data_IF_201884022554
#
_entry.id   IF_201884022554
#
_cell.length_a   1.000
_cell.length_b   1.000
_cell.length_c   1.000
_cell.angle_alpha   90.00
_cell.angle_beta   90.00
_cell.angle_gamma   90.00
#
_symmetry.space_group_name_H-M   'P 1'
#
loop_
_entity.id
_entity.type
_entity.pdbx_description
1 polymer ?
#
# COMPACT_ATOMS: atom_id res chain seq x y z
N UNK A 1 -9.24 8.12 -5.78
CA UNK A 1 -8.39 6.98 -5.36
C UNK A 1 -9.14 6.05 -4.41
N UNK A 2 -10.09 5.29 -4.96
CA UNK A 2 -10.88 4.36 -4.17
C UNK A 2 -11.18 3.09 -4.95
N UNK A 3 -10.12 2.34 -5.25
CA UNK A 3 -10.25 1.09 -5.99
C UNK A 3 -8.92 0.33 -5.97
N UNK A 4 -8.47 -0.02 -4.77
CA UNK A 4 -7.22 -0.75 -4.60
C UNK A 4 -6.09 -0.14 -5.44
N UNK A 5 -5.88 -0.68 -6.65
CA UNK A 5 -4.86 -0.18 -7.54
C UNK A 5 -3.48 -0.10 -6.88
N UNK A 6 -3.39 -0.68 -5.70
CA UNK A 6 -2.15 -0.68 -4.95
C UNK A 6 -1.08 -1.52 -5.60
N UNK A 7 -0.62 -1.08 -6.76
CA UNK A 7 0.41 -1.78 -7.50
C UNK A 7 1.78 -1.17 -7.25
N UNK A 8 1.81 -0.01 -6.59
CA UNK A 8 3.06 0.68 -6.29
C UNK A 8 2.81 2.09 -5.76
N UNK A 9 1.65 2.66 -6.07
CA UNK A 9 1.31 4.00 -5.63
C UNK A 9 1.21 4.06 -4.11
N UNK A 10 0.30 3.28 -3.54
CA UNK A 10 0.12 3.25 -2.09
C UNK A 10 1.45 2.97 -1.40
N UNK A 11 2.32 2.24 -2.09
CA UNK A 11 3.61 1.91 -1.55
C UNK A 11 4.48 3.12 -1.28
N UNK A 12 4.31 4.17 -2.08
CA UNK A 12 5.12 5.38 -1.91
C UNK A 12 4.77 6.13 -0.63
N UNK A 13 3.50 6.54 -0.45
CA UNK A 13 3.09 7.27 0.75
C UNK A 13 3.42 6.49 2.02
N UNK A 14 3.11 5.19 2.00
CA UNK A 14 3.36 4.33 3.14
C UNK A 14 4.85 4.07 3.38
N UNK A 15 5.64 4.00 2.31
CA UNK A 15 7.07 3.72 2.48
C UNK A 15 7.74 4.78 3.35
N UNK A 16 7.24 6.01 3.28
CA UNK A 16 7.80 7.08 4.10
C UNK A 16 7.89 6.58 5.54
N UNK A 17 6.80 5.97 6.00
CA UNK A 17 6.75 5.41 7.34
C UNK A 17 7.62 4.16 7.43
N UNK A 18 7.14 3.06 6.84
CA UNK A 18 7.88 1.80 6.85
C UNK A 18 9.10 1.86 5.92
N UNK A 19 9.46 0.72 5.33
CA UNK A 19 10.60 0.68 4.43
C UNK A 19 10.23 0.16 3.05
N UNK A 20 11.07 -0.70 2.49
CA UNK A 20 10.84 -1.27 1.18
C UNK A 20 9.67 -2.26 1.19
N UNK A 21 9.63 -3.18 2.17
CA UNK A 21 8.57 -4.18 2.27
C UNK A 21 7.27 -3.58 2.82
N UNK A 22 6.75 -2.59 2.10
CA UNK A 22 5.53 -1.92 2.52
C UNK A 22 4.49 -1.89 1.40
N UNK A 23 3.62 -2.90 1.36
CA UNK A 23 2.58 -2.95 0.33
C UNK A 23 1.55 -4.05 0.59
N UNK A 24 0.28 -3.71 0.40
CA UNK A 24 -0.82 -4.65 0.58
C UNK A 24 -2.11 -4.03 0.06
N UNK A 25 -2.97 -4.83 -0.57
CA UNK A 25 -4.21 -4.29 -1.12
C UNK A 25 -5.39 -5.24 -0.90
N UNK A 26 -6.53 -4.66 -0.53
CA UNK A 26 -7.75 -5.42 -0.31
C UNK A 26 -8.91 -4.70 -0.97
N UNK A 27 -9.90 -5.46 -1.45
CA UNK A 27 -11.06 -4.86 -2.13
C UNK A 27 -11.50 -3.57 -1.45
N UNK A 28 -11.62 -3.63 -0.13
CA UNK A 28 -12.03 -2.49 0.65
C UNK A 28 -11.14 -1.27 0.42
N UNK A 29 -9.82 -1.44 0.53
CA UNK A 29 -8.90 -0.32 0.33
C UNK A 29 -7.45 -0.78 0.28
N UNK A 30 -6.56 0.18 0.10
CA UNK A 30 -5.13 -0.10 0.04
C UNK A 30 -4.55 -0.28 1.44
N UNK A 31 -3.40 -0.94 1.51
CA UNK A 31 -2.73 -1.18 2.78
C UNK A 31 -1.23 -1.38 2.56
N UNK A 32 -0.47 -1.32 3.64
CA UNK A 32 0.97 -1.48 3.54
C UNK A 32 1.52 -2.21 4.77
N UNK A 33 2.71 -2.79 4.63
CA UNK A 33 3.35 -3.53 5.71
C UNK A 33 2.37 -4.45 6.42
N UNK A 34 1.96 -5.51 5.73
CA UNK A 34 1.03 -6.46 6.30
C UNK A 34 1.46 -7.89 6.09
N UNK A 35 2.77 -8.11 6.00
CA UNK A 35 3.31 -9.45 5.80
C UNK A 35 4.50 -9.70 6.72
#
# INVERSE_FOLDING_TARGET
LVKCRGTSDCGRPCQQQTGXPNSKCINRMCKCYGX
#
